data_IF_676562091584
#
_entry.id   IF_676562091584
#
_cell.length_a   1.000
_cell.length_b   1.000
_cell.length_c   1.000
_cell.angle_alpha   90.00
_cell.angle_beta   90.00
_cell.angle_gamma   90.00
#
_symmetry.space_group_name_H-M   'P 1'
#
loop_
_entity.id
_entity.type
_entity.pdbx_description
1 polymer ?
#
# COMPACT_ATOMS: atom_id res chain seq x y z
N UNK A 1 0.21 -18.59 16.32
CA UNK A 1 -0.94 -17.99 15.17
C UNK A 1 -2.05 -16.64 16.09
N UNK A 2 -2.97 -17.53 17.05
CA UNK A 2 -3.66 -17.01 17.82
C UNK A 2 -3.26 -15.93 18.88
N UNK A 3 -1.84 -16.21 19.84
CA UNK A 3 -1.49 -14.80 20.08
C UNK A 3 -0.83 -13.88 19.24
N UNK A 4 -0.55 -13.95 17.61
CA UNK A 4 -0.38 -13.11 16.75
C UNK A 4 -1.35 -11.85 16.80
N UNK A 5 -2.60 -13.09 16.28
CA UNK A 5 -3.76 -12.16 16.17
C UNK A 5 -4.15 -11.26 16.75
N UNK A 6 -4.77 -12.14 18.25
CA UNK A 6 -4.70 -11.07 19.23
C UNK A 6 -3.88 -10.16 19.90
N UNK A 7 -2.71 -9.97 19.39
CA UNK A 7 -1.85 -9.06 19.48
C UNK A 7 -2.09 -7.85 18.70
N UNK A 8 -2.47 -8.14 17.39
CA UNK A 8 -2.71 -7.42 16.64
C UNK A 8 -4.30 -6.52 15.88
N UNK A 9 -4.82 -7.50 16.74
CA UNK A 9 -6.50 -7.04 16.75
C UNK A 9 -6.84 -5.98 17.60
N UNK A 10 -6.44 -4.36 17.08
CA UNK A 10 -6.44 -3.25 17.70
C UNK A 10 -6.70 -2.29 16.64
N UNK A 11 -7.61 -1.40 17.16
CA UNK A 11 -7.47 -0.35 16.29
C UNK A 11 -6.10 1.04 15.57
N UNK A 12 -6.49 1.00 14.42
CA UNK A 12 -5.39 1.66 13.53
C UNK A 12 -5.67 3.25 13.30
N UNK A 13 -4.25 4.22 13.29
CA UNK A 13 -4.71 5.27 13.43
C UNK A 13 -3.20 5.92 11.91
N UNK A 14 -4.06 6.31 10.64
CA UNK A 14 -3.07 6.13 10.31
C UNK A 14 -3.21 7.61 10.16
N UNK A 15 -2.09 8.44 9.99
CA UNK A 15 -2.51 10.17 10.02
C UNK A 15 -2.25 11.03 8.67
N UNK A 16 -3.14 11.84 8.50
CA UNK A 16 -2.79 12.40 7.47
C UNK A 16 -2.11 13.65 8.37
N UNK A 17 -1.60 14.84 7.44
CA UNK A 17 -1.06 15.91 7.96
C UNK A 17 -1.92 17.17 8.25
N UNK A 18 -3.16 16.96 8.04
CA UNK A 18 -4.44 17.32 9.05
C UNK A 18 -4.81 16.77 9.99
N UNK A 19 -5.16 16.78 11.15
CA UNK A 19 -5.97 15.44 12.40
C UNK A 19 -7.17 15.43 11.53
N UNK A 20 -7.77 16.73 10.84
CA UNK A 20 -9.53 16.03 10.18
C UNK A 20 -8.96 15.10 8.76
N UNK A 21 -7.99 14.83 8.54
CA UNK A 21 -7.49 13.78 7.28
C UNK A 21 -6.86 12.27 8.25
N UNK A 22 -6.85 12.16 9.30
CA UNK A 22 -6.85 10.61 9.98
C UNK A 22 -7.77 10.02 9.82
N UNK A 23 -7.01 8.51 9.56
CA UNK A 23 -8.20 7.51 9.16
C UNK A 23 -8.04 6.65 10.38
N UNK A 24 -9.05 5.91 10.75
CA UNK A 24 -9.60 5.90 12.21
C UNK A 24 -9.41 4.06 11.99
N UNK A 25 -9.02 3.33 11.74
CA UNK A 25 -9.61 1.63 10.84
C UNK A 25 -9.54 1.21 11.75
N UNK A 26 -11.34 1.26 11.86
CA UNK A 26 -11.89 -0.17 13.19
C UNK A 26 -12.66 -1.36 12.77
N UNK A 27 -12.98 -1.02 11.75
CA UNK A 27 -13.13 -2.45 10.94
C UNK A 27 -15.04 -1.79 10.94
N UNK A 28 -15.33 -0.89 10.93
CA UNK A 28 -16.69 -0.42 10.78
C UNK A 28 -17.15 0.60 9.49
N UNK A 29 -15.45 0.81 9.27
CA UNK A 29 -15.36 2.78 8.54
C UNK A 29 -14.98 1.92 7.25
N UNK A 30 -15.48 3.01 5.89
CA UNK A 30 -14.74 2.61 4.44
C UNK A 30 -14.11 3.36 4.32
N UNK A 31 -13.07 3.56 3.86
CA UNK A 31 -11.97 4.51 3.37
C UNK A 31 -11.86 4.51 1.35
N UNK A 32 -11.98 5.17 0.71
CA UNK A 32 -11.60 5.31 -0.25
C UNK A 32 -10.05 5.97 -0.85
N UNK A 33 -9.62 5.14 -1.48
CA UNK A 33 -8.00 5.68 -1.95
C UNK A 33 -7.80 5.60 -3.33
N UNK A 34 -6.76 6.18 -3.66
CA UNK A 34 -6.06 5.98 -5.23
C UNK A 34 -5.20 4.58 -5.24
N UNK A 35 -4.63 4.29 -6.26
CA UNK A 35 -3.85 3.05 -6.46
C UNK A 35 -3.77 3.22 -7.98
N UNK A 36 -3.07 2.13 -8.57
CA UNK A 36 -2.65 2.01 -9.83
C UNK A 36 -0.93 1.71 -10.28
N UNK A 37 -0.63 3.27 -10.36
CA UNK A 37 0.92 3.05 -10.23
C UNK A 37 1.20 2.89 -11.87
N UNK A 38 0.31 3.21 -13.04
CA UNK A 38 0.62 3.49 -14.11
C UNK A 38 1.85 3.82 -14.82
N UNK A 39 2.53 3.18 -15.63
CA UNK A 39 4.13 4.21 -16.32
C UNK A 39 3.46 5.11 -16.97
N UNK A 40 2.21 4.85 -17.97
CA UNK A 40 2.03 5.64 -19.10
C UNK A 40 0.37 6.59 -18.56
N UNK A 41 0.31 8.28 -19.01
CA UNK A 41 -0.95 8.79 -18.42
C UNK A 41 -1.19 9.28 -20.33
N UNK A 42 -2.68 9.49 -20.52
CA UNK A 42 -3.48 10.32 -21.11
C UNK A 42 -3.00 11.74 -20.92
N UNK A 43 -2.51 12.22 -21.56
CA UNK A 43 -2.22 13.84 -21.26
C UNK A 43 -3.49 14.86 -21.95
N UNK A 44 -4.06 15.22 -20.99
CA UNK A 44 -5.54 15.89 -21.17
C UNK A 44 -5.08 17.21 -22.50
N UNK A 45 -4.04 17.77 -22.37
CA UNK A 45 -3.81 18.78 -23.28
C UNK A 45 -3.46 18.53 -24.81
N UNK A 46 -3.04 17.43 -25.18
CA UNK A 46 -2.63 16.62 -26.34
C UNK A 46 -3.73 16.03 -26.78
N UNK A 47 -4.04 15.03 -26.00
CA UNK A 47 -5.23 13.74 -26.16
C UNK A 47 -4.33 12.56 -26.11
N UNK A 48 -2.85 12.48 -26.29
CA UNK A 48 -1.85 11.46 -26.75
C UNK A 48 -1.34 10.61 -25.23
N UNK A 49 -0.90 9.25 -24.98
CA UNK A 49 -0.19 8.86 -24.31
C UNK A 49 0.85 9.10 -24.34
N UNK A 50 1.41 9.76 -23.20
CA UNK A 50 2.62 9.59 -23.17
C UNK A 50 3.05 9.02 -21.47
N UNK A 51 4.61 9.02 -21.24
CA UNK A 51 5.24 8.37 -20.10
C UNK A 51 4.77 9.55 -19.26
N UNK A 52 4.84 8.97 -17.53
CA UNK A 52 4.55 9.75 -16.57
C UNK A 52 5.61 10.07 -16.02
N UNK A 53 5.77 11.38 -15.43
CA UNK A 53 6.79 12.07 -14.47
C UNK A 53 6.45 12.30 -13.13
N UNK A 54 7.02 13.04 -12.47
CA UNK A 54 7.54 13.16 -10.88
C UNK A 54 6.14 14.14 -10.60
N UNK A 55 6.47 15.09 -12.01
CA UNK A 55 4.96 16.18 -12.02
C UNK A 55 3.66 15.59 -11.78
N UNK A 56 3.73 14.90 -12.42
CA UNK A 56 2.21 14.08 -12.91
C UNK A 56 1.68 13.70 -11.36
N UNK A 57 2.71 13.00 -10.64
CA UNK A 57 2.03 12.29 -9.44
C UNK A 57 1.77 13.66 -8.46
N UNK A 58 2.68 14.48 -8.48
CA UNK A 58 2.78 15.35 -7.52
C UNK A 58 1.08 16.19 -7.79
N UNK A 59 0.83 16.07 -9.35
CA UNK A 59 -0.47 16.94 -9.41
C UNK A 59 -1.70 16.02 -9.20
N UNK A 60 -1.78 15.00 -9.45
CA UNK A 60 -2.69 13.89 -9.16
C UNK A 60 -2.57 13.98 -7.32
N UNK A 61 -1.56 13.92 -6.27
CA UNK A 61 -1.67 14.13 -5.41
C UNK A 61 -2.51 15.55 -4.95
N UNK A 62 -2.45 16.63 -5.76
CA UNK A 62 -3.38 18.10 -5.51
C UNK A 62 -4.32 17.70 -5.75
N UNK A 63 -4.71 17.01 -7.04
CA UNK A 63 -6.18 16.35 -7.27
C UNK A 63 -6.65 16.13 -6.47
N UNK A 64 -6.25 15.26 -5.94
CA UNK A 64 -6.59 14.07 -4.76
C UNK A 64 -7.34 14.58 -3.29
N UNK A 65 -5.81 15.36 -3.18
CA UNK A 65 -6.21 16.89 -1.35
C UNK A 65 -7.43 17.05 -1.88
N UNK A 66 -8.21 17.70 -2.96
CA UNK A 66 -9.36 18.28 -3.11
C UNK A 66 -10.23 17.45 -3.26
N UNK A 67 -10.80 16.44 -3.76
CA UNK A 67 -11.80 15.64 -3.96
C UNK A 67 -12.13 15.03 -2.01
N UNK A 68 -13.34 15.54 -1.47
CA UNK A 68 -13.82 15.21 -0.55
C UNK A 68 -14.28 13.38 0.03
N UNK A 69 -14.55 12.97 -1.25
CA UNK A 69 -14.86 11.51 -0.88
C UNK A 69 -13.53 10.64 -1.17
N UNK A 70 -12.22 11.22 -1.14
CA UNK A 70 -11.43 9.83 -1.65
C UNK A 70 -10.34 10.79 0.23
N UNK A 71 -10.11 9.36 0.74
CA UNK A 71 -10.01 9.88 2.02
C UNK A 71 -7.78 9.64 2.29
N UNK A 72 -7.20 8.86 1.17
CA UNK A 72 -6.09 8.96 1.34
C UNK A 72 -5.43 8.62 -0.52
N UNK A 73 -4.04 9.07 -0.43
CA UNK A 73 -3.56 8.98 -1.38
C UNK A 73 -2.30 7.83 -1.88
N UNK A 74 -2.87 6.80 -2.67
CA UNK A 74 -1.50 5.89 -2.86
C UNK A 74 -1.49 6.05 -4.16
N UNK A 75 0.28 6.17 -4.49
CA UNK A 75 0.94 6.24 -6.00
C UNK A 75 -0.11 5.89 -7.19
N UNK A 76 -0.56 6.62 -7.51
CA UNK A 76 -1.63 6.69 -9.08
C UNK A 76 -0.51 6.35 -9.94
N UNK A 77 0.74 6.91 -10.41
CA UNK A 77 1.58 6.52 -11.29
C UNK A 77 3.17 6.57 -10.86
N UNK A 78 3.84 6.17 -11.91
CA UNK A 78 6.01 5.94 -12.13
C UNK A 78 6.13 6.81 -12.51
N UNK A 79 6.76 7.42 -11.79
CA UNK A 79 7.92 8.58 -12.88
C UNK A 79 9.34 8.12 -13.52
N UNK A 80 8.51 7.90 -14.68
CA UNK A 80 9.48 7.29 -15.45
C UNK A 80 10.89 8.01 -15.84
N UNK A 81 10.46 9.46 -15.93
CA UNK A 81 11.92 10.76 -15.42
C UNK A 81 12.93 10.43 -14.83
N UNK A 82 12.55 9.82 -13.86
CA UNK A 82 13.50 9.27 -12.48
C UNK A 82 13.98 7.68 -12.67
N UNK A 83 15.31 7.93 -12.78
CA UNK A 83 16.20 6.65 -13.57
C UNK A 83 16.41 5.64 -12.88
N UNK A 84 17.33 6.08 -11.02
CA UNK A 84 17.56 5.72 -10.16
C UNK A 84 16.19 5.18 -8.89
N UNK A 85 16.78 4.04 -8.58
CA UNK A 85 15.46 3.05 -7.88
C UNK A 85 15.21 4.14 -6.95
N UNK A 86 16.38 4.52 -6.20
CA UNK A 86 16.93 4.68 -4.77
C UNK A 86 15.81 6.54 -4.83
N UNK A 87 16.46 7.08 -6.25
CA UNK A 87 15.65 8.14 -6.15
C UNK A 87 14.49 8.52 -6.51
N UNK A 88 13.53 7.30 -6.91
CA UNK A 88 12.86 7.30 -7.47
C UNK A 88 11.60 7.00 -6.38
N UNK A 89 11.54 6.49 -5.27
CA UNK A 89 10.95 5.96 -4.39
C UNK A 89 11.11 7.43 -3.59
N UNK A 90 12.37 7.73 -3.20
CA UNK A 90 12.29 8.83 -2.21
C UNK A 90 11.49 10.07 -2.79
N UNK A 91 11.34 10.15 -4.04
CA UNK A 91 10.67 11.45 -4.77
C UNK A 91 9.50 11.15 -4.50
N UNK A 92 9.16 9.90 -4.88
CA UNK A 92 7.52 9.56 -4.91
C UNK A 92 6.73 9.74 -3.61
N UNK A 93 7.93 9.35 -2.44
CA UNK A 93 7.15 9.57 -1.27
C UNK A 93 7.50 11.24 -1.06
N UNK A 94 8.36 11.79 -1.20
CA UNK A 94 7.65 13.38 -0.96
C UNK A 94 7.28 14.28 -2.08
N UNK A 95 6.81 13.87 -3.19
CA UNK A 95 6.11 14.95 -3.95
C UNK A 95 4.89 14.60 -3.66
N UNK A 96 4.54 12.79 -3.06
CA UNK A 96 3.00 12.88 -2.19
C UNK A 96 2.94 13.11 -1.28
N UNK A 97 3.87 13.78 -0.37
CA UNK A 97 3.90 14.25 0.67
C UNK A 97 3.53 15.92 0.80
N UNK A 98 3.72 16.19 -0.51
CA UNK A 98 3.94 17.88 -1.00
C UNK A 98 2.54 18.15 -1.39
N UNK A 99 2.19 17.01 -2.51
CA UNK A 99 0.70 16.88 -3.02
C UNK A 99 -0.64 17.29 -2.52
N UNK A 100 -0.99 16.40 -1.04
CA UNK A 100 -1.56 16.48 -0.49
C UNK A 100 -1.74 16.41 1.25
N UNK A 101 -2.54 16.67 1.74
CA UNK A 101 -2.80 17.04 3.62
C UNK A 101 -3.18 15.75 4.01
N UNK A 102 -4.00 14.36 3.04
CA UNK A 102 -4.16 12.96 3.44
C UNK A 102 -3.15 12.02 3.62
N UNK A 103 -3.23 11.09 4.15
CA UNK A 103 -2.57 9.73 4.56
C UNK A 103 -1.55 9.94 3.23
N UNK A 104 -0.45 9.33 3.11
CA UNK A 104 0.42 8.83 1.88
C UNK A 104 0.27 7.52 1.90
N UNK A 105 0.14 6.33 1.19
CA UNK A 105 0.35 4.96 0.86
C UNK A 105 1.30 4.65 -0.21
N UNK A 106 2.43 4.26 0.40
CA UNK A 106 4.14 4.70 -0.60
C UNK A 106 4.42 2.93 -0.47
N UNK A 107 5.20 2.82 -1.48
CA UNK A 107 6.22 1.75 -1.85
C UNK A 107 7.47 1.98 -1.76
N UNK A 108 8.40 0.81 -1.26
CA UNK A 108 9.76 1.12 -1.11
C UNK A 108 10.42 0.29 -1.63
N UNK A 109 11.50 -0.35 -2.65
CA UNK A 109 11.77 -1.08 -3.30
C UNK A 109 13.36 -1.95 -2.60
N UNK A 110 13.58 -0.98 -1.38
CA UNK A 110 14.76 -1.78 -0.78
C UNK A 110 15.07 -0.89 0.76
N UNK A 111 14.96 -1.99 1.79
CA UNK A 111 15.45 -1.78 3.37
C UNK A 111 16.05 -0.35 3.87
N UNK A 112 17.30 -0.47 2.86
CA UNK A 112 17.97 0.79 3.45
C UNK A 112 17.48 2.05 3.04
N UNK A 113 16.49 2.57 1.88
CA UNK A 113 15.58 3.09 1.33
C UNK A 113 14.51 4.03 2.47
N UNK A 114 13.87 2.97 2.88
CA UNK A 114 13.33 2.80 4.65
C UNK A 114 14.06 3.48 5.47
N UNK A 115 15.04 3.59 5.60
CA UNK A 115 16.06 3.99 6.69
C UNK A 115 16.38 5.73 6.59
N UNK A 116 16.20 5.83 4.93
CA UNK A 116 16.24 7.35 4.79
C UNK A 116 15.09 7.91 4.25
N UNK A 117 14.25 7.36 4.08
CA UNK A 117 12.85 7.84 4.39
C UNK A 117 12.19 8.28 6.24
N UNK A 118 12.60 7.79 6.77
CA UNK A 118 12.55 7.59 8.45
C UNK A 118 13.24 8.68 8.44
N UNK A 119 14.26 9.26 8.27
CA UNK A 119 14.92 10.00 7.94
C UNK A 119 14.09 11.53 7.76
N UNK A 120 13.80 11.33 6.81
CA UNK A 120 12.84 13.02 5.92
C UNK A 120 11.75 13.13 6.72
N UNK A 121 11.26 11.85 7.17
CA UNK A 121 9.45 12.13 8.29
C UNK A 121 9.97 12.94 9.33
N UNK A 122 11.46 12.17 9.99
CA UNK A 122 11.43 12.67 11.54
C UNK A 122 11.91 13.95 11.40
N UNK A 123 12.93 15.20 10.31
CA UNK A 123 13.20 16.10 9.96
C UNK A 123 11.95 16.85 9.95
N UNK A 124 10.67 16.06 8.75
CA UNK A 124 9.28 17.19 8.76
C UNK A 124 8.75 16.81 9.92
N UNK A 125 8.83 16.40 10.76
CA UNK A 125 7.59 16.37 12.04
C UNK A 125 8.83 17.49 12.78
N UNK A 126 10.02 17.69 13.02
CA UNK A 126 10.60 18.50 13.62
C UNK A 126 10.08 19.85 12.96
N UNK A 127 9.98 20.12 11.87
CA UNK A 127 9.79 21.55 11.57
C UNK A 127 8.39 21.79 11.56
N UNK A 128 7.54 20.87 11.98
CA UNK A 128 6.10 21.21 11.80
C UNK A 128 5.64 21.55 13.58
N UNK A 129 6.93 21.31 14.36
CA UNK A 129 6.82 21.38 16.05
C UNK A 129 5.68 20.52 16.30
N UNK A 130 4.77 19.27 15.59
CA UNK A 130 4.20 18.28 15.69
C UNK A 130 4.48 17.46 16.48
N UNK A 131 3.77 17.80 18.09
CA UNK A 131 3.71 17.21 19.58
C UNK A 131 3.89 15.71 19.76
N UNK A 132 3.41 14.86 18.68
CA UNK A 132 2.94 13.38 18.50
C UNK A 132 3.99 13.16 17.31
N UNK A 133 4.26 11.46 17.23
CA UNK A 133 5.57 11.56 16.51
C UNK A 133 3.93 10.76 15.21
N UNK A 134 3.74 11.41 14.33
CA UNK A 134 2.70 11.28 13.56
C UNK A 134 3.47 10.04 12.60
N UNK A 135 2.74 9.25 12.18
CA UNK A 135 3.22 8.65 11.06
C UNK A 135 2.46 9.21 9.40
N UNK A 136 2.89 9.86 8.44
CA UNK A 136 2.29 10.38 7.75
C UNK A 136 1.89 9.92 6.90
N UNK A 137 3.02 8.21 6.87
CA UNK A 137 2.88 7.28 5.47
C UNK A 137 2.84 5.98 6.25
N UNK A 138 2.22 5.31 4.98
CA UNK A 138 2.31 3.94 5.33
C UNK A 138 2.79 3.27 3.94
N UNK A 139 3.82 2.05 4.57
CA UNK A 139 4.36 1.28 3.34
C UNK A 139 2.99 0.44 2.52
N UNK A 140 3.42 0.17 1.60
CA UNK A 140 2.80 -0.66 1.05
C UNK A 140 3.74 -2.10 0.64
N UNK A 141 4.11 -3.51 1.29
CA UNK A 141 4.65 -4.55 0.74
C UNK A 141 3.92 -5.82 0.19
N UNK A 142 4.31 -5.91 -0.39
CA UNK A 142 4.04 -7.15 -1.37
C UNK A 142 5.61 -8.47 -0.77
N UNK A 143 5.27 -8.89 0.22
CA UNK A 143 6.05 -9.81 0.88
C UNK A 143 6.33 -11.30 -0.37
N UNK A 144 5.48 -11.63 -0.78
CA UNK A 144 5.04 -13.11 -1.02
C UNK A 144 4.81 -12.88 -2.69
N UNK A 145 6.00 -13.75 -3.26
CA UNK A 145 5.25 -14.43 -4.56
C UNK A 145 4.43 -15.34 -4.40
N UNK A 146 3.41 -14.98 -4.94
CA UNK A 146 2.52 -16.28 -5.10
C UNK A 146 2.81 -17.52 -5.80
N UNK A 147 2.64 -18.60 -5.65
CA UNK A 147 2.16 -19.26 -4.51
C UNK A 147 3.15 -19.11 -3.59
N UNK A 148 2.95 -18.91 -2.16
CA UNK A 148 3.28 -19.30 -0.94
C UNK A 148 4.98 -19.45 -0.84
N UNK A 149 5.54 -18.30 -1.66
CA UNK A 149 6.79 -17.85 -1.41
C UNK A 149 7.17 -16.36 -1.06
N UNK A 150 7.74 -16.54 -0.14
CA UNK A 150 8.71 -14.98 0.68
C UNK A 150 9.59 -14.66 -0.50
N UNK A 151 9.70 -13.24 -0.86
CA UNK A 151 10.27 -12.46 -1.69
C UNK A 151 11.35 -11.97 -0.79
N UNK A 152 12.63 -12.36 -0.28
CA UNK A 152 13.40 -11.59 1.10
C UNK A 152 13.79 -10.40 0.89
N UNK A 153 13.92 -9.36 -0.39
CA UNK A 153 13.67 -8.31 -0.54
C UNK A 153 12.47 -7.30 -0.17
N UNK A 154 11.64 -7.42 -0.43
CA UNK A 154 10.26 -7.28 0.00
C UNK A 154 10.13 -8.02 1.63
N UNK A 155 10.84 -8.77 2.02
CA UNK A 155 10.53 -9.21 3.62
C UNK A 155 11.56 -8.03 4.48
N UNK A 156 12.97 -7.76 3.91
CA UNK A 156 13.64 -6.77 4.66
C UNK A 156 13.23 -5.44 4.49
N UNK A 157 12.69 -5.18 3.51
CA UNK A 157 11.72 -3.64 3.52
C UNK A 157 10.41 -3.82 4.43
N UNK A 158 9.23 -4.84 4.17
CA UNK A 158 8.77 -5.27 6.23
C UNK A 158 9.12 -4.72 7.26
N UNK A 159 10.65 -5.95 7.72
CA UNK A 159 10.86 -6.28 8.79
C UNK A 159 11.19 -4.48 9.30
N UNK A 160 12.13 -4.00 7.85
CA UNK A 160 13.02 -2.94 8.41
C UNK A 160 11.80 -1.61 8.48
N UNK A 161 10.69 -1.44 7.91
CA UNK A 161 9.52 -0.70 7.88
C UNK A 161 8.97 -0.80 9.58
N UNK A 162 8.38 -1.54 9.76
CA UNK A 162 8.08 -2.22 11.06
C UNK A 162 9.03 -1.57 12.38
N UNK A 163 10.23 -2.30 12.11
CA UNK A 163 12.02 -1.87 12.68
C UNK A 163 12.13 0.10 12.94
N UNK A 164 11.62 0.68 11.69
CA UNK A 164 11.62 1.96 12.13
C UNK A 164 9.89 2.36 11.97
N UNK A 165 8.82 1.88 12.63
CA UNK A 165 7.94 2.07 13.42
C UNK A 165 6.64 2.97 12.63
N UNK A 166 7.13 2.25 10.94
CA UNK A 166 6.06 2.95 10.18
C UNK A 166 4.95 1.78 9.81
N UNK A 167 3.80 2.47 9.42
CA UNK A 167 2.61 1.12 9.44
C UNK A 167 3.14 0.10 8.04
N UNK A 168 2.10 -0.67 8.30
CA UNK A 168 2.55 -1.44 7.35
C UNK A 168 1.54 -1.91 6.57
N UNK A 169 1.30 -1.42 5.30
CA UNK A 169 -0.14 -2.28 4.61
C UNK A 169 0.60 -3.90 3.68
N UNK A 170 0.42 -4.92 4.88
CA UNK A 170 0.75 -6.05 4.21
C UNK A 170 0.02 -6.97 3.21
N UNK A 171 0.35 -6.61 1.94
CA UNK A 171 0.16 -7.02 0.75
C UNK A 171 0.04 -8.31 0.35
N UNK A 172 -1.04 -8.88 -0.55
CA UNK A 172 -0.86 -10.30 -1.43
C UNK A 172 -1.38 -9.63 -2.53
N UNK A 173 -1.16 -10.68 -3.98
CA UNK A 173 -1.34 -10.09 -5.01
C UNK A 173 -1.33 -11.35 -5.99
N UNK A 174 -2.36 -12.59 -5.79
CA UNK A 174 -2.60 -14.00 -5.98
C UNK A 174 -3.41 -13.63 -6.80
N UNK A 175 -3.34 -13.96 -8.50
CA UNK A 175 -3.74 -14.02 -9.63
C UNK A 175 -5.05 -15.51 -9.47
N UNK A 176 -6.15 -15.16 -9.34
CA UNK A 176 -7.11 -16.36 -9.81
C UNK A 176 -7.06 -17.18 -10.90
N UNK A 177 -6.40 -18.44 -10.88
CA UNK A 177 -5.74 -19.34 -11.97
C UNK A 177 -4.94 -19.26 -12.84
N UNK A 178 -4.32 -18.19 -12.09
CA UNK A 178 -2.65 -18.31 -12.55
C UNK A 178 -1.07 -18.61 -11.63
N UNK A 179 -1.32 -17.46 -10.65
CA UNK A 179 -0.39 -17.69 -9.59
C UNK A 179 -1.16 -17.87 -7.89
N UNK A 180 -2.37 -18.25 -8.15
CA UNK A 180 -3.03 -18.57 -7.39
C UNK A 180 -4.31 -20.18 -8.04
N UNK A 181 -5.03 -21.02 -6.84
CA UNK A 181 -6.14 -21.98 -7.37
C UNK A 181 -7.42 -21.54 -8.30
N UNK A 182 -7.74 -22.37 -9.17
CA UNK A 182 -8.64 -21.63 -10.01
C UNK A 182 -10.05 -21.59 -9.52
N UNK A 183 -9.80 -22.39 -8.12
CA UNK A 183 -11.83 -22.13 -7.46
C UNK A 183 -11.44 -20.41 -6.73
N UNK A 184 -13.04 -19.51 -6.63
CA UNK A 184 -12.52 -18.72 -5.51
C UNK A 184 -12.52 -18.77 -4.65
N UNK A 185 -13.17 -19.91 -3.39
CA UNK A 185 -12.90 -20.75 -2.20
C UNK A 185 -10.94 -20.84 -2.19
N UNK A 186 -10.78 -21.70 -2.68
CA UNK A 186 -8.88 -21.84 -2.89
C UNK A 186 -8.22 -20.79 -3.07
N UNK A 187 -9.00 -20.02 -3.96
CA UNK A 187 -7.98 -18.66 -4.49
C UNK A 187 -8.02 -17.51 -3.29
N UNK A 188 -9.09 -17.33 -2.21
CA UNK A 188 -8.97 -16.74 -1.39
C UNK A 188 -8.51 -17.39 0.44
N UNK A 189 -8.81 -18.85 0.87
CA UNK A 189 -7.69 -19.51 1.52
C UNK A 189 -6.09 -18.94 0.57
N UNK A 190 -5.69 -19.22 0.05
CA UNK A 190 -4.56 -19.17 -0.36
C UNK A 190 -3.86 -17.72 -0.15
N UNK A 191 -4.78 -16.87 -0.49
CA UNK A 191 -4.13 -15.08 -0.23
C UNK A 191 -4.82 -14.74 1.26
N UNK A 192 -5.22 -15.54 1.88
CA UNK A 192 -5.09 -15.29 3.37
C UNK A 192 -4.08 -15.98 3.98
N UNK A 193 -3.72 -17.44 3.99
CA UNK A 193 -2.70 -18.06 4.25
C UNK A 193 -1.38 -16.86 4.21
N UNK A 194 -1.22 -16.57 2.66
CA UNK A 194 0.13 -15.04 2.51
C UNK A 194 0.10 -14.33 3.12
N UNK A 195 -0.89 -14.19 3.03
CA UNK A 195 -1.22 -12.38 4.08
C UNK A 195 -0.98 -12.40 5.44
N UNK A 196 -1.39 -13.65 6.22
CA UNK A 196 -1.74 -13.82 7.42
C UNK A 196 0.31 -14.11 7.93
N UNK A 197 0.62 -15.19 6.62
CA UNK A 197 2.22 -15.24 7.20
C UNK A 197 2.87 -14.07 7.25
N UNK A 198 2.79 -12.87 6.49
CA UNK A 198 3.21 -11.78 6.41
C UNK A 198 2.98 -10.82 7.61
N UNK A 199 1.67 -10.68 8.02
CA UNK A 199 1.29 -10.19 9.47
C UNK A 199 2.20 -10.86 10.59
N UNK A 200 2.52 -12.08 10.83
CA UNK A 200 3.34 -13.10 11.32
C UNK A 200 4.54 -12.81 11.77
N UNK A 201 4.82 -12.25 10.43
CA UNK A 201 6.76 -11.93 10.59
C UNK A 201 6.58 -10.41 10.76
N UNK A 202 5.87 -9.70 10.51
CA UNK A 202 5.99 -8.26 11.09
C UNK A 202 5.15 -8.64 12.63
N UNK A 203 4.67 -9.17 12.87
CA UNK A 203 3.99 -9.09 14.94
C UNK A 203 5.75 -10.25 15.12
N UNK A 204 6.42 -10.65 14.64
CA UNK A 204 7.43 -11.74 15.24
C UNK A 204 8.43 -10.17 15.72
N UNK A 205 8.75 -9.59 14.45
CA UNK A 205 9.75 -8.22 14.72
C UNK A 205 9.57 -7.22 16.13
N UNK A 206 8.40 -6.81 15.95
CA UNK A 206 7.76 -6.59 17.20
C UNK A 206 6.33 -6.18 17.32
N UNK A 207 6.07 -7.33 18.35
CA UNK A 207 5.10 -6.84 18.99
C UNK A 207 3.34 -5.82 18.74
N UNK A 208 3.96 -4.48 18.98
CA UNK A 208 3.42 -3.50 18.56
C UNK A 208 3.22 -2.78 16.94
N UNK A 209 4.07 -3.74 16.21
CA UNK A 209 3.35 -3.28 14.91
C UNK A 209 2.36 -2.98 14.39
N UNK A 210 2.40 -1.79 14.24
CA UNK A 210 1.21 -1.05 13.25
C UNK A 210 1.00 -2.07 12.03
N UNK A 211 0.05 -3.23 11.60
CA UNK A 211 -0.03 -3.91 10.45
C UNK A 211 -0.93 -4.13 9.74
N UNK A 212 -1.58 -3.54 9.13
CA UNK A 212 -2.92 -3.41 8.00
C UNK A 212 -3.24 -4.73 7.30
N UNK A 213 -4.20 -5.79 7.50
CA UNK A 213 -4.25 -6.69 6.46
C UNK A 213 -4.72 -6.63 5.11
N UNK A 214 -4.10 -6.77 4.12
CA UNK A 214 -4.23 -6.05 2.57
C UNK A 214 -4.24 -7.13 1.30
N UNK A 215 -5.36 -8.19 1.97
CA UNK A 215 -4.89 -9.08 0.48
C UNK A 215 -5.73 -9.36 -0.66
N UNK A 216 -5.09 -9.00 -1.60
CA UNK A 216 -5.88 -8.02 -2.98
C UNK A 216 -6.01 -9.60 -4.18
N UNK A 217 -6.86 -10.28 -3.76
CA UNK A 217 -7.24 -11.44 -5.15
C UNK A 217 -7.42 -11.19 -6.71
N UNK A 218 -6.79 -11.38 -7.12
CA UNK A 218 -6.96 -10.65 -8.50
C UNK A 218 -7.33 -11.96 -9.98
N UNK A 219 -8.50 -11.32 -10.82
CA UNK A 219 -9.17 -12.74 -11.30
C UNK A 219 -8.43 -12.43 -12.82
N UNK A 220 -8.04 -13.13 -13.23
CA UNK A 220 -6.95 -13.84 -14.59
C UNK A 220 -8.40 -14.10 -15.53
N UNK A 221 -8.10 -13.69 -16.62
CA UNK A 221 -8.94 -13.90 -17.84
C UNK A 221 -7.89 -15.41 -18.45
N UNK A 222 -8.85 -16.54 -18.52
CA UNK A 222 -7.99 -17.49 -18.48
C UNK A 222 -7.65 -17.59 -20.41
N UNK A 223 -7.86 -16.78 -21.02
CA UNK A 223 -7.96 -17.18 -22.44
C UNK A 223 -6.74 -16.15 -23.19
N UNK A 224 -6.55 -15.45 -22.08
CA UNK A 224 -5.55 -14.04 -22.48
C UNK A 224 -4.25 -14.31 -21.52
N UNK A 225 -4.44 -14.73 -20.68
CA UNK A 225 -3.42 -14.81 -19.31
C UNK A 225 -3.52 -13.29 -18.79
N UNK A 226 -4.32 -12.05 -18.78
CA UNK A 226 -4.32 -11.18 -18.37
C UNK A 226 -5.48 -10.55 -16.84
N UNK A 227 -4.69 -9.48 -16.16
CA UNK A 227 -5.47 -9.22 -15.30
C UNK A 227 -7.13 -8.97 -15.64
N UNK A 228 -8.00 -9.58 -15.72
CA UNK A 228 -9.52 -9.03 -15.37
C UNK A 228 -9.85 -8.04 -14.51
N UNK A 229 -9.26 -6.86 -14.36
CA UNK A 229 -9.84 -5.96 -13.84
C UNK A 229 -10.69 -5.33 -13.70
N UNK A 230 -11.64 -5.43 -12.78
CA UNK A 230 -13.68 -4.69 -13.23
C UNK A 230 -14.40 -5.77 -13.39
N UNK A 231 -13.68 -7.15 -13.47
CA UNK A 231 -14.87 -8.19 -13.86
C UNK A 231 -16.01 -8.72 -12.59
N UNK A 232 -16.92 -9.14 -12.13
CA UNK A 232 -18.08 -9.44 -11.59
C UNK A 232 -17.28 -10.42 -10.34
N UNK A 233 -16.11 -10.85 -10.87
CA UNK A 233 -15.60 -11.85 -9.61
C UNK A 233 -14.76 -11.34 -8.76
N UNK A 234 -14.36 -10.12 -9.07
CA UNK A 234 -13.35 -9.01 -8.46
C UNK A 234 -13.90 -8.35 -7.17
N UNK A 235 -14.69 -7.99 -6.98
CA UNK A 235 -15.72 -7.63 -6.21
C UNK A 235 -16.06 -8.35 -4.89
N UNK A 236 -15.99 -9.76 -5.61
CA UNK A 236 -16.86 -10.68 -4.90
C UNK A 236 -15.98 -11.09 -4.45
N UNK A 237 -14.58 -11.60 -4.79
CA UNK A 237 -13.32 -11.78 -4.34
C UNK A 237 -12.98 -11.25 -3.20
N UNK A 238 -12.82 -9.83 -3.51
CA UNK A 238 -12.25 -8.67 -2.37
C UNK A 238 -13.30 -8.28 -1.38
N UNK A 239 -14.23 -8.68 -1.40
CA UNK A 239 -15.01 -9.06 0.04
C UNK A 239 -15.61 -9.95 0.75
N UNK A 240 -15.24 -11.14 -0.07
CA UNK A 240 -14.58 -12.27 0.67
C UNK A 240 -13.85 -12.37 1.67
N UNK A 241 -12.76 -11.50 0.77
CA UNK A 241 -11.42 -11.34 1.79
C UNK A 241 -11.35 -10.46 2.82
N UNK A 242 -12.23 -9.35 2.98
CA UNK A 242 -12.71 -8.69 3.56
C UNK A 242 -13.50 -8.92 4.80
N UNK A 243 -14.14 -9.90 4.44
CA UNK A 243 -14.68 -10.73 5.25
C UNK A 243 -14.21 -11.69 6.40
N UNK A 244 -13.08 -11.97 5.44
CA UNK A 244 -12.27 -12.68 6.68
C UNK A 244 -11.43 -12.26 7.85
N UNK A 245 -11.44 -10.82 6.99
CA UNK A 245 -10.30 -10.11 8.19
C UNK A 245 -11.04 -9.16 9.58
N UNK A 246 -12.42 -9.91 9.51
CA UNK A 246 -13.19 -9.37 10.55
C UNK A 246 -13.13 -11.04 12.20
#
# INVERSE_FOLDING_TARGET
IEEAIAGLSHPVILHGQKSENDLQISGKEVYFGTGGATPTILDHKTNQFRETTLTDLFDNARLIDKLENVDFFSRTVIARDIKSRRDLDLNTMFASLRGTTKHVMTSVSNANYVKEIRKILDHIQSEVKAKNNKNLISLNTNHVVSPLRFDPDSCDVLIEGVKSGIPINVNTFAQVGASSVVTLAGAIAQTLAETMAGMILGWLVDKNATLIFGPRPMITDLRTGAISGGSAEQPIATAMAGQMAQ
#
